data_IF_701951271713
#
_entry.id   IF_701951271713
#
_cell.length_a   1.000
_cell.length_b   1.000
_cell.length_c   1.000
_cell.angle_alpha   90.00
_cell.angle_beta   90.00
_cell.angle_gamma   90.00
#
_symmetry.space_group_name_H-M   'P 1'
#
loop_
_entity.id
_entity.type
_entity.pdbx_description
1 polymer ?
#
# COMPACT_ATOMS: atom_id res chain seq x y z
N UNK A 1 -17.07 0.25 -16.76
CA UNK A 1 -17.03 2.04 -16.55
C UNK A 1 -17.15 2.13 -15.42
N UNK A 2 -17.99 2.31 -14.67
CA UNK A 2 -18.30 2.26 -12.94
C UNK A 2 -17.33 2.13 -12.53
N UNK A 3 -16.58 1.41 -12.33
CA UNK A 3 -15.40 0.75 -11.36
C UNK A 3 -14.24 1.15 -11.98
N UNK A 4 -13.84 1.55 -13.22
CA UNK A 4 -12.04 2.32 -13.60
C UNK A 4 -12.24 3.58 -12.97
N UNK A 5 -13.12 4.18 -13.30
CA UNK A 5 -13.46 6.00 -12.87
C UNK A 5 -13.71 5.37 -11.58
N UNK A 6 -14.09 4.32 -10.41
CA UNK A 6 -13.84 4.95 -9.16
C UNK A 6 -12.64 4.90 -8.81
N UNK A 7 -11.90 3.43 -9.39
CA UNK A 7 -10.58 3.20 -8.95
C UNK A 7 -9.50 4.33 -9.62
N UNK A 8 -9.92 4.71 -10.35
CA UNK A 8 -8.93 6.56 -10.58
C UNK A 8 -9.30 7.33 -9.96
N UNK A 9 -10.35 7.72 -9.29
CA UNK A 9 -10.39 8.86 -8.28
C UNK A 9 -10.05 8.47 -7.05
N UNK A 10 -10.04 7.12 -6.57
CA UNK A 10 -10.46 6.45 -5.24
C UNK A 10 -8.11 6.44 -5.51
N UNK A 11 -7.54 6.35 -6.29
CA UNK A 11 -6.36 6.15 -6.73
C UNK A 11 -5.71 7.81 -6.15
N UNK A 12 -6.25 8.34 -6.85
CA UNK A 12 -6.08 9.74 -6.85
C UNK A 12 -6.01 10.39 -5.56
N UNK A 13 -7.42 10.12 -4.67
CA UNK A 13 -7.65 10.44 -2.97
C UNK A 13 -6.67 10.06 -2.48
N UNK A 14 -6.10 8.58 -2.44
CA UNK A 14 -5.17 8.03 -1.49
C UNK A 14 -3.89 8.04 -1.78
N UNK A 15 -3.71 8.25 -3.44
CA UNK A 15 -2.24 9.02 -3.10
C UNK A 15 -2.19 10.60 -2.89
N UNK A 16 -3.14 11.48 -2.37
CA UNK A 16 -2.69 12.97 -2.61
C UNK A 16 -2.91 12.97 -1.19
N UNK A 17 -3.80 12.22 -0.48
CA UNK A 17 -3.35 11.98 1.14
C UNK A 17 -2.10 11.80 1.90
N UNK A 18 -1.78 10.51 1.04
CA UNK A 18 -0.45 10.05 1.45
C UNK A 18 0.44 11.04 1.17
N UNK A 19 0.64 11.81 -0.11
CA UNK A 19 1.76 13.03 -0.37
C UNK A 19 1.17 14.33 0.23
N UNK A 20 0.32 14.35 0.34
CA UNK A 20 -0.60 15.89 1.00
C UNK A 20 -0.58 15.89 2.65
N UNK A 21 -1.03 15.14 3.11
CA UNK A 21 -1.42 15.38 4.77
C UNK A 21 -0.21 14.36 5.52
N UNK A 22 0.22 13.24 4.92
CA UNK A 22 1.46 12.55 5.97
C UNK A 22 2.60 13.64 6.21
N UNK A 23 3.17 13.89 5.25
CA UNK A 23 4.31 15.16 5.37
C UNK A 23 4.01 16.30 6.51
N UNK A 24 2.94 16.80 6.79
CA UNK A 24 2.47 17.73 7.30
C UNK A 24 2.20 16.90 8.78
N UNK A 25 1.50 16.10 9.01
CA UNK A 25 1.86 15.30 10.37
C UNK A 25 2.94 14.97 10.90
N UNK A 26 3.60 14.44 9.81
CA UNK A 26 5.03 13.92 10.52
C UNK A 26 5.99 15.28 10.96
N UNK A 27 6.24 16.47 10.25
CA UNK A 27 6.67 18.09 10.26
C UNK A 27 6.34 18.29 11.98
N UNK A 28 4.83 17.86 12.05
CA UNK A 28 4.38 18.83 13.41
C UNK A 28 4.61 17.81 14.95
N UNK A 29 4.05 16.29 14.23
CA UNK A 29 4.14 15.52 15.64
C UNK A 29 5.20 14.98 15.52
N UNK A 30 6.59 14.37 14.46
CA UNK A 30 7.90 13.72 14.17
C UNK A 30 7.01 12.12 14.37
N UNK A 31 7.53 10.85 14.82
CA UNK A 31 7.17 10.07 15.08
C UNK A 31 6.29 9.43 14.84
N UNK A 32 5.20 9.96 16.26
CA UNK A 32 3.57 10.09 16.77
C UNK A 32 3.21 10.43 15.67
N UNK A 33 3.34 12.06 14.59
CA UNK A 33 2.34 12.58 13.71
C UNK A 33 2.25 10.93 12.04
N UNK A 34 3.65 10.53 11.94
CA UNK A 34 4.07 9.45 11.31
C UNK A 34 2.88 8.01 11.57
N UNK A 35 2.21 7.66 12.25
CA UNK A 35 1.60 6.56 12.91
C UNK A 35 0.43 6.97 13.32
N UNK A 36 0.34 8.18 13.09
CA UNK A 36 -1.23 8.58 13.31
C UNK A 36 -1.74 8.63 11.67
N UNK A 37 -1.16 9.59 11.01
CA UNK A 37 -1.02 9.89 9.16
C UNK A 37 -1.28 8.03 9.21
N UNK A 38 -0.44 7.25 9.37
CA UNK A 38 -0.38 5.75 8.86
C UNK A 38 -1.88 5.18 9.07
N UNK A 39 -2.36 5.30 10.22
CA UNK A 39 -3.48 4.73 11.03
C UNK A 39 -4.76 5.48 9.84
N UNK A 40 -4.64 6.55 10.24
CA UNK A 40 -5.55 7.19 9.26
C UNK A 40 -5.62 7.43 8.17
N UNK A 41 -5.00 7.60 7.18
CA UNK A 41 -4.80 7.35 6.13
C UNK A 41 -4.66 5.96 5.23
N UNK A 42 -3.94 5.00 5.71
CA UNK A 42 -4.38 3.95 5.22
C UNK A 42 -5.56 3.08 5.55
N UNK A 43 -5.49 2.94 6.94
CA UNK A 43 -6.69 2.44 7.58
C UNK A 43 -7.86 3.16 6.73
N UNK A 44 -8.55 4.10 7.01
CA UNK A 44 -9.87 4.41 6.31
C UNK A 44 -9.58 4.53 4.72
N UNK A 45 -8.65 4.55 3.87
CA UNK A 45 -8.84 3.92 2.40
C UNK A 45 -8.87 2.43 2.16
N UNK A 46 -7.83 1.82 3.25
CA UNK A 46 -8.11 0.13 3.21
C UNK A 46 -9.46 -0.05 3.25
N UNK A 47 -10.55 0.94 4.39
CA UNK A 47 -11.99 0.57 4.29
C UNK A 47 -12.63 0.63 3.00
N UNK A 48 -12.35 1.87 2.56
CA UNK A 48 -13.17 2.28 1.62
C UNK A 48 -12.69 1.62 -0.01
N UNK A 49 -11.48 1.36 0.19
CA UNK A 49 -11.23 -0.03 -0.79
C UNK A 49 -11.72 -1.70 -0.93
N UNK A 50 -12.13 -2.20 0.33
CA UNK A 50 -12.29 -3.04 0.95
C UNK A 50 -13.76 -3.33 1.08
N UNK A 51 -14.41 -2.51 1.34
CA UNK A 51 -16.26 -2.35 1.59
C UNK A 51 -16.82 -1.06 0.90
N UNK A 52 -16.13 -0.58 0.36
CA UNK A 52 -16.89 0.88 -0.53
C UNK A 52 -16.74 0.59 -2.24
N UNK A 53 -15.55 -0.15 -2.44
CA UNK A 53 -14.64 -0.68 -3.58
C UNK A 53 -14.09 1.20 -4.65
N UNK A 54 -13.86 1.83 -3.69
CA UNK A 54 -13.10 3.14 -4.07
C UNK A 54 -12.07 2.70 -5.23
N UNK A 55 -10.91 1.71 -4.79
CA UNK A 55 -10.29 1.12 -5.60
C UNK A 55 -10.95 -0.09 -6.24
N UNK A 56 -10.37 -1.08 -7.16
CA UNK A 56 -10.98 -2.35 -7.70
C UNK A 56 -9.80 -3.07 -7.32
N UNK A 57 -10.45 -4.18 -6.13
CA UNK A 57 -9.63 -4.88 -5.39
C UNK A 57 -10.19 -6.65 -5.58
N UNK A 58 -10.04 -6.97 -6.68
CA UNK A 58 -10.88 -8.51 -6.95
C UNK A 58 -10.30 -9.23 -5.67
N UNK A 59 -11.26 -10.28 -5.16
CA UNK A 59 -11.28 -11.44 -4.55
C UNK A 59 -9.20 -12.38 -5.19
N UNK A 60 -8.77 -12.70 -3.15
CA UNK A 60 -7.58 -13.10 -3.87
C UNK A 60 -6.41 -12.40 -4.44
N UNK A 61 -6.81 -11.09 -4.55
CA UNK A 61 -5.26 -10.21 -5.09
C UNK A 61 -5.14 -8.68 -4.03
N UNK A 62 -4.47 -10.07 -2.65
CA UNK A 62 -4.90 -8.84 -1.64
C UNK A 62 -3.91 -8.25 -1.22
N UNK A 63 -3.29 -7.38 -2.29
CA UNK A 63 -2.46 -6.30 -1.84
C UNK A 63 -1.94 -4.97 -2.79
N UNK A 64 -2.61 -5.24 -4.23
CA UNK A 64 -1.69 -4.03 -5.13
C UNK A 64 -2.40 -2.93 -5.43
N UNK A 65 -3.50 -3.29 -5.15
CA UNK A 65 -4.53 -1.70 -5.77
C UNK A 65 -4.03 -0.45 -4.85
N UNK A 66 -4.10 -0.07 -3.54
CA UNK A 66 -3.59 0.60 -2.97
C UNK A 66 -2.03 0.71 -2.89
N UNK A 67 -0.98 -0.45 -2.95
CA UNK A 67 0.43 0.41 -2.95
C UNK A 67 0.47 0.99 -4.30
N UNK A 68 0.36 0.21 -5.15
CA UNK A 68 0.22 0.79 -6.74
C UNK A 68 -0.02 2.64 -6.82
N UNK A 69 -1.47 2.29 -6.20
CA UNK A 69 -1.13 3.68 -6.65
C UNK A 69 -0.57 4.96 -5.27
N UNK A 70 -0.55 4.70 -4.12
CA UNK A 70 0.58 5.37 -3.49
C UNK A 70 1.95 5.25 -4.47
N UNK A 71 2.16 4.44 -4.94
CA UNK A 71 3.79 4.43 -5.64
C UNK A 71 3.81 5.46 -6.74
N UNK A 72 2.52 5.19 -7.60
CA UNK A 72 2.64 5.87 -8.95
C UNK A 72 2.41 7.86 -8.31
N UNK A 73 1.27 7.96 -7.28
CA UNK A 73 1.39 9.52 -7.01
C UNK A 73 2.51 9.81 -6.55
N UNK A 74 3.23 8.57 -5.91
CA UNK A 74 5.02 9.26 -4.94
C UNK A 74 5.77 10.04 -6.15
N UNK A 75 5.74 8.71 -7.10
CA UNK A 75 6.49 9.16 -8.46
C UNK A 75 6.39 10.18 -9.08
N UNK A 76 5.12 10.50 -9.83
CA UNK A 76 4.63 12.03 -9.65
C UNK A 76 4.51 12.74 -8.97
N UNK A 77 4.20 12.75 -7.72
CA UNK A 77 4.85 14.07 -6.44
C UNK A 77 6.60 14.18 -6.75
N UNK A 78 7.19 13.51 -6.89
CA UNK A 78 8.43 13.19 -6.33
C UNK A 78 9.39 14.57 -8.23
N UNK A 79 8.75 13.80 -8.99
CA UNK A 79 8.80 14.75 -10.41
C UNK A 79 8.56 16.19 -10.58
N UNK A 80 7.28 16.55 -9.44
CA UNK A 80 6.98 17.93 -9.90
C UNK A 80 7.63 18.68 -8.67
N UNK A 81 7.93 18.10 -7.54
CA UNK A 81 8.33 18.67 -6.51
C UNK A 81 9.77 19.01 -6.70
N UNK A 82 10.74 17.89 -7.77
CA UNK A 82 12.18 17.42 -7.32
C UNK A 82 12.41 18.22 -8.76
N UNK A 83 11.52 18.56 -9.98
CA UNK A 83 11.81 18.84 -11.21
C UNK A 83 12.36 18.11 -12.39
N UNK A 84 12.38 16.50 -11.47
CA UNK A 84 13.21 15.31 -12.10
C UNK A 84 14.99 15.29 -11.39
N UNK A 85 15.47 15.79 -10.48
CA UNK A 85 16.47 15.76 -9.82
C UNK A 85 16.79 14.48 -9.18
N UNK A 86 17.68 13.64 -9.89
CA UNK A 86 17.64 12.22 -9.36
C UNK A 86 18.69 12.48 -8.04
N UNK A 87 19.42 13.62 -7.27
CA UNK A 87 20.11 13.91 -6.40
C UNK A 87 19.23 13.26 -5.18
N UNK A 88 18.24 13.27 -4.72
CA UNK A 88 17.28 13.31 -3.46
C UNK A 88 17.12 11.25 -3.89
N UNK A 89 17.06 10.85 -5.01
CA UNK A 89 16.23 9.60 -5.22
C UNK A 89 17.12 8.94 -4.74
N UNK A 90 18.86 9.03 -5.08
CA UNK A 90 19.67 7.99 -3.92
C UNK A 90 19.79 8.10 -2.58
N UNK A 91 19.64 9.72 -1.99
CA UNK A 91 18.63 9.59 -0.51
C UNK A 91 17.78 8.78 0.01
N UNK A 92 17.15 8.97 -0.79
CA UNK A 92 15.87 7.86 -0.32
C UNK A 92 15.91 5.94 -0.44
N UNK A 93 16.97 5.72 -1.15
CA UNK A 93 17.29 4.08 -1.79
C UNK A 93 17.37 3.16 -0.85
N UNK A 94 18.03 3.44 0.40
CA UNK A 94 18.09 2.29 1.51
C UNK A 94 16.88 2.43 2.26
N UNK A 95 15.68 3.67 2.07
CA UNK A 95 14.32 3.66 2.74
C UNK A 95 13.36 2.05 1.61
N UNK A 96 13.86 2.85 0.32
CA UNK A 96 13.12 1.62 -1.03
C UNK A 96 13.40 0.38 -0.57
N UNK A 97 14.63 0.19 -0.12
CA UNK A 97 14.96 -1.14 -0.56
C UNK A 97 14.36 -1.68 1.15
N UNK A 98 14.77 -1.03 2.59
CA UNK A 98 14.35 -1.87 3.23
C UNK A 98 12.74 -2.29 2.80
N UNK A 99 11.90 -1.20 2.42
CA UNK A 99 10.41 -1.32 1.97
C UNK A 99 10.17 -2.73 0.61
N UNK A 100 10.85 -2.87 0.35
CA UNK A 100 11.24 -3.96 -0.85
C UNK A 100 11.79 -4.88 -0.08
N UNK A 101 12.22 -5.39 0.88
CA UNK A 101 12.33 -6.55 1.93
C UNK A 101 11.01 -6.77 2.78
N UNK A 102 10.60 -5.74 3.41
CA UNK A 102 9.67 -5.88 3.78
C UNK A 102 8.27 -6.68 2.96
N UNK A 103 8.26 -5.80 1.90
CA UNK A 103 6.80 -6.38 1.24
C UNK A 103 7.48 -8.22 0.59
N UNK A 104 8.32 -8.43 0.50
CA UNK A 104 9.05 -9.49 0.04
C UNK A 104 8.82 -10.59 1.37
N UNK A 105 9.30 -10.40 2.57
CA UNK A 105 8.90 -10.74 3.67
C UNK A 105 7.67 -11.26 4.18
N UNK A 106 7.08 -10.13 3.81
CA UNK A 106 5.48 -9.87 4.64
C UNK A 106 5.30 -11.47 2.95
N UNK A 107 4.99 -10.95 1.84
CA UNK A 107 4.65 -12.01 0.59
C UNK A 107 4.57 -13.19 1.17
N UNK A 108 6.11 -13.76 1.85
CA UNK A 108 6.58 -15.04 1.82
C UNK A 108 5.74 -15.31 3.12
N UNK A 109 5.43 -15.15 4.00
CA UNK A 109 5.03 -15.49 5.19
C UNK A 109 3.56 -15.67 5.23
N UNK A 110 2.62 -15.26 3.92
CA UNK A 110 1.41 -15.40 3.93
C UNK A 110 1.31 -16.91 2.73
N UNK A 111 2.58 -16.75 2.29
CA UNK A 111 2.80 -18.16 1.63
C UNK A 111 3.35 -19.18 2.04
N UNK A 112 3.84 -19.21 2.98
CA UNK A 112 3.87 -20.13 4.07
C UNK A 112 2.14 -20.81 4.93
N UNK A 113 2.02 -19.49 5.40
CA UNK A 113 0.78 -19.46 6.00
C UNK A 113 -0.26 -20.23 5.29
N UNK A 114 -0.64 -20.31 3.94
CA UNK A 114 -1.62 -20.50 2.96
C UNK A 114 -0.86 -21.96 2.77
N UNK A 115 0.07 -22.21 2.33
CA UNK A 115 0.94 -23.74 2.42
C UNK A 115 0.49 -24.51 3.31
N UNK A 116 0.69 -23.62 4.88
CA UNK A 116 0.33 -24.97 5.67
C UNK A 116 -1.09 -25.49 5.60
N UNK A 117 -2.29 -24.49 5.70
CA UNK A 117 -3.61 -24.73 5.47
C UNK A 117 -3.85 -25.46 4.54
N UNK A 118 -3.54 -25.36 3.62
CA UNK A 118 -3.69 -26.32 2.14
C UNK A 118 -2.80 -27.76 2.62
N UNK A 119 -2.31 -28.17 3.35
CA UNK A 119 -1.88 -29.48 3.68
C UNK A 119 -2.61 -29.80 4.65
N UNK A 120 -2.88 -29.25 6.21
CA UNK A 120 -4.15 -29.32 7.17
C UNK A 120 -5.50 -29.99 5.99
N UNK A 121 -5.82 -28.99 5.44
CA UNK A 121 -6.67 -29.52 4.76
C UNK A 121 -7.04 -30.72 4.00
N UNK A 122 -5.73 -31.20 3.20
CA UNK A 122 -6.15 -32.08 2.62
C UNK A 122 -5.50 -34.04 3.60
N UNK A 123 -4.57 -33.51 4.70
CA UNK A 123 -4.49 -34.62 5.60
C UNK A 123 -5.98 -35.00 6.43
N UNK A 124 -7.13 -33.90 6.79
CA UNK A 124 -8.57 -34.06 7.06
C UNK A 124 -9.28 -35.26 6.05
N UNK A 125 -9.22 -34.55 5.02
CA UNK A 125 -10.18 -35.08 3.69
C UNK A 125 -9.36 -36.73 3.33
N UNK A 126 -7.84 -37.20 3.56
CA UNK A 126 -7.58 -37.99 4.03
C UNK A 126 -7.64 -39.04 5.31
N UNK A 127 -8.31 -38.71 6.04
CA UNK A 127 -8.71 -39.44 7.05
C UNK A 127 -9.79 -39.79 7.25
N UNK A 128 -11.25 -39.07 6.63
CA UNK A 128 -12.28 -39.38 6.42
C UNK A 128 -13.16 -40.41 5.64
#
# INVERSE_FOLDING_TARGET
MKHYLSTFAGSAICGGFAFGIWPELWKTYGLMGGWLAATLIIGIMWYMNHYNGAILNPEGKIWLDQGWCIGSAGIAWGIVRFQGDFGGFFLAAPTLVCCLIGGALAGLTIWVMRSCGNRLSKEEETTV
#
